data_IF_938997619349
#
_entry.id   IF_938997619349
#
_cell.length_a   1.000
_cell.length_b   1.000
_cell.length_c   1.000
_cell.angle_alpha   90.00
_cell.angle_beta   90.00
_cell.angle_gamma   90.00
#
_symmetry.space_group_name_H-M   'P 1'
#
loop_
_entity.id
_entity.type
_entity.pdbx_description
1 polymer ?
#
# COMPACT_ATOMS: atom_id res chain seq x y z
N UNK A 1 -73.12 7.90 33.47
CA UNK A 1 -72.23 8.64 32.68
C UNK A 1 -70.90 8.28 33.00
N UNK A 2 -70.07 7.30 31.67
CA UNK A 2 -68.80 6.92 31.91
C UNK A 2 -67.74 7.71 30.86
N UNK A 3 -67.01 8.32 31.44
CA UNK A 3 -65.70 9.17 31.61
C UNK A 3 -64.92 8.36 30.28
N UNK A 4 -65.28 8.99 29.09
CA UNK A 4 -64.06 8.28 28.03
C UNK A 4 -62.54 9.50 28.69
N UNK A 5 -61.67 8.66 29.25
CA UNK A 5 -60.80 9.53 29.04
C UNK A 5 -60.12 9.13 27.30
N UNK A 6 -59.57 10.58 26.92
CA UNK A 6 -59.28 10.79 25.71
C UNK A 6 -57.49 9.73 25.46
N UNK A 7 -57.54 8.95 24.54
CA UNK A 7 -56.55 8.46 23.85
C UNK A 7 -55.43 9.47 23.20
N UNK A 8 -54.56 9.51 24.16
CA UNK A 8 -53.79 10.74 23.66
C UNK A 8 -52.35 9.80 23.04
N UNK A 9 -52.52 8.81 23.38
CA UNK A 9 -50.93 8.03 23.22
C UNK A 9 -50.93 7.86 21.54
N UNK A 10 -51.60 7.53 20.77
CA UNK A 10 -51.14 7.39 19.34
C UNK A 10 -51.23 8.85 18.72
N UNK A 11 -51.40 10.01 18.61
CA UNK A 11 -51.58 11.09 18.26
C UNK A 11 -49.90 11.78 19.08
N UNK A 12 -49.35 11.41 20.79
CA UNK A 12 -47.82 11.89 20.99
C UNK A 12 -46.36 10.60 19.97
N UNK A 13 -47.49 9.54 19.93
CA UNK A 13 -46.35 8.80 18.59
C UNK A 13 -46.17 9.30 17.25
N UNK A 14 -47.42 10.07 17.00
CA UNK A 14 -47.34 10.95 15.73
C UNK A 14 -46.50 11.84 15.71
N UNK A 15 -46.90 12.60 16.97
CA UNK A 15 -45.98 13.65 17.20
C UNK A 15 -44.44 13.56 17.24
N UNK A 16 -44.47 12.65 17.88
CA UNK A 16 -42.52 12.63 18.53
C UNK A 16 -41.99 11.94 16.80
N UNK A 17 -43.08 11.12 15.90
CA UNK A 17 -42.47 10.61 14.91
C UNK A 17 -41.92 11.83 13.87
N UNK A 18 -43.33 12.55 13.62
CA UNK A 18 -43.19 13.75 12.88
C UNK A 18 -41.73 14.64 13.41
N UNK A 19 -41.85 15.33 14.91
CA UNK A 19 -40.60 15.72 15.12
C UNK A 19 -39.34 15.09 14.87
N UNK A 20 -39.01 13.98 14.88
CA UNK A 20 -37.43 12.97 14.48
C UNK A 20 -37.66 13.33 13.77
N UNK A 21 -38.08 12.89 12.51
CA UNK A 21 -38.37 12.78 10.89
C UNK A 21 -37.86 14.59 10.41
N UNK A 22 -38.49 15.51 10.75
CA UNK A 22 -38.24 16.84 10.61
C UNK A 22 -36.91 17.03 11.55
N UNK A 23 -36.39 16.95 12.33
CA UNK A 23 -35.09 17.27 13.31
C UNK A 23 -34.02 16.23 12.26
N UNK A 24 -34.14 14.89 12.09
CA UNK A 24 -33.45 14.32 11.39
C UNK A 24 -32.85 14.58 9.90
N UNK A 25 -34.15 15.27 9.20
CA UNK A 25 -33.93 16.05 7.89
C UNK A 25 -33.28 17.29 8.26
N UNK A 26 -33.19 18.10 9.12
CA UNK A 26 -32.67 19.65 9.25
C UNK A 26 -31.34 18.69 9.72
N UNK A 27 -30.88 17.94 10.33
CA UNK A 27 -29.37 17.57 10.62
C UNK A 27 -28.82 17.49 9.28
N UNK A 28 -29.49 16.53 8.69
CA UNK A 28 -28.88 15.86 7.38
C UNK A 28 -29.03 17.23 6.43
N UNK A 29 -29.67 17.51 5.95
CA UNK A 29 -29.02 19.40 5.70
C UNK A 29 -28.28 20.13 6.07
N UNK A 30 -27.94 19.97 7.38
CA UNK A 30 -27.50 20.47 7.92
C UNK A 30 -25.35 20.06 7.49
N UNK A 31 -25.71 18.81 7.74
CA UNK A 31 -24.71 17.88 7.27
C UNK A 31 -24.21 18.05 6.08
N UNK A 32 -25.08 18.20 5.07
CA UNK A 32 -25.07 18.59 3.61
C UNK A 32 -23.98 19.52 3.24
N UNK A 33 -25.36 20.76 3.88
CA UNK A 33 -24.65 22.14 3.15
C UNK A 33 -23.38 22.58 4.37
N UNK A 34 -22.93 22.34 5.47
CA UNK A 34 -21.93 22.34 5.87
C UNK A 34 -20.46 21.44 5.44
N UNK A 35 -20.77 20.32 4.69
CA UNK A 35 -19.65 19.56 4.47
C UNK A 35 -18.10 19.62 4.33
N UNK A 36 -18.36 20.77 4.11
CA UNK A 36 -16.60 21.59 4.70
C UNK A 36 -16.16 21.65 5.91
N UNK A 37 -17.35 22.06 7.34
CA UNK A 37 -16.72 21.85 8.29
C UNK A 37 -16.91 20.32 8.96
N UNK A 38 -17.46 19.66 8.27
CA UNK A 38 -17.31 18.27 8.91
C UNK A 38 -16.42 17.42 8.17
N UNK A 39 -15.63 17.52 6.87
CA UNK A 39 -14.46 17.37 6.48
C UNK A 39 -13.01 17.99 7.10
N UNK A 40 -13.09 19.28 7.40
CA UNK A 40 -12.67 19.85 8.49
C UNK A 40 -12.26 18.91 9.99
N UNK A 41 -13.19 18.35 10.44
CA UNK A 41 -13.65 17.85 12.32
C UNK A 41 -12.53 16.79 11.17
N UNK A 42 -13.05 16.00 10.44
CA UNK A 42 -12.05 14.42 10.30
C UNK A 42 -10.78 14.83 10.13
N UNK A 43 -10.58 15.82 9.14
CA UNK A 43 -9.07 16.24 8.40
C UNK A 43 -8.53 16.24 10.18
N UNK A 44 -9.28 17.13 10.87
CA UNK A 44 -8.33 17.24 12.37
C UNK A 44 -7.91 16.34 13.44
N UNK A 45 -9.16 15.51 13.33
CA UNK A 45 -9.09 14.02 14.19
C UNK A 45 -8.16 12.83 13.12
N UNK A 46 -8.22 12.92 11.61
CA UNK A 46 -6.83 12.19 11.57
C UNK A 46 -5.85 12.71 11.40
N UNK A 47 -5.81 14.04 11.33
CA UNK A 47 -4.08 14.64 11.85
C UNK A 47 -3.64 14.68 13.54
N UNK A 48 -4.53 14.10 14.08
CA UNK A 48 -4.37 13.70 15.72
C UNK A 48 -3.74 12.28 16.00
N UNK A 49 -4.63 11.72 15.10
CA UNK A 49 -4.41 10.32 15.20
C UNK A 49 -3.43 9.49 14.45
N UNK A 50 -3.02 10.47 13.12
CA UNK A 50 -1.70 10.40 12.76
C UNK A 50 -0.10 9.59 13.18
N UNK A 51 -0.09 10.21 14.49
CA UNK A 51 1.13 8.87 14.86
C UNK A 51 0.68 7.19 14.95
N UNK A 52 -0.81 7.42 15.71
CA UNK A 52 -1.39 5.84 16.00
C UNK A 52 -1.51 5.23 15.03
N UNK A 53 -1.92 5.95 13.98
CA UNK A 53 -1.75 4.91 12.24
C UNK A 53 -0.23 4.84 12.06
N UNK A 54 0.57 5.48 11.96
CA UNK A 54 1.41 5.02 11.61
C UNK A 54 2.46 3.75 12.73
N UNK A 55 2.31 4.50 13.94
CA UNK A 55 2.77 2.87 14.99
C UNK A 55 1.91 1.66 14.51
N UNK A 56 0.60 1.81 14.30
CA UNK A 56 -0.18 0.61 13.43
C UNK A 56 0.24 0.55 12.95
N UNK A 57 0.87 0.80 11.41
CA UNK A 57 1.34 0.65 10.43
C UNK A 57 2.71 -0.42 10.79
N UNK A 58 3.63 0.51 11.33
CA UNK A 58 4.88 -0.16 11.66
C UNK A 58 4.54 -1.78 12.24
N UNK A 59 3.91 -1.63 13.53
CA UNK A 59 3.44 -2.60 14.06
C UNK A 59 3.41 -3.95 13.59
N UNK A 60 2.56 -3.64 12.54
CA UNK A 60 1.81 -4.61 11.11
C UNK A 60 3.03 -5.30 10.55
N UNK A 61 3.69 -3.99 10.12
CA UNK A 61 4.68 -4.80 9.14
C UNK A 61 5.65 -5.21 9.81
N UNK A 62 6.50 -5.09 10.55
CA UNK A 62 7.40 -5.14 11.87
C UNK A 62 6.92 -6.81 12.78
N UNK A 63 5.58 -6.90 12.37
CA UNK A 63 4.62 -8.55 13.31
C UNK A 63 5.51 -9.77 12.48
N UNK A 64 5.58 -9.95 11.24
CA UNK A 64 6.49 -10.78 11.24
C UNK A 64 7.48 -11.04 11.61
N UNK A 65 8.51 -10.39 11.70
CA UNK A 65 9.71 -10.27 12.02
C UNK A 65 10.01 -10.31 13.61
N UNK A 66 9.27 -9.70 14.24
CA UNK A 66 9.18 -9.64 16.00
C UNK A 66 9.09 -11.25 16.06
N UNK A 67 7.67 -11.52 15.47
CA UNK A 67 6.96 -13.55 15.76
C UNK A 67 8.41 -14.18 15.65
N UNK A 68 9.40 -14.14 14.26
CA UNK A 68 10.55 -14.87 13.87
C UNK A 68 11.50 -14.84 14.84
N UNK A 69 11.70 -13.49 15.65
CA UNK A 69 13.01 -13.65 16.15
C UNK A 69 12.00 -13.74 17.46
N UNK A 70 11.13 -13.53 18.30
CA UNK A 70 10.39 -14.36 19.57
C UNK A 70 10.53 -15.90 19.07
N UNK A 71 9.85 -16.89 18.05
CA UNK A 71 9.96 -18.31 17.74
C UNK A 71 12.03 -19.12 18.07
N UNK A 72 12.73 -17.79 17.72
CA UNK A 72 14.07 -18.21 17.98
C UNK A 72 14.39 -18.07 19.21
N UNK A 73 14.37 -16.99 19.84
CA UNK A 73 14.74 -16.49 21.17
C UNK A 73 14.06 -17.88 22.45
N UNK A 74 12.80 -18.14 22.21
CA UNK A 74 11.79 -18.90 22.76
C UNK A 74 12.62 -20.67 22.94
N UNK A 75 13.70 -20.69 21.66
CA UNK A 75 14.37 -21.92 21.53
C UNK A 75 15.18 -22.08 22.96
N UNK A 76 16.10 -21.00 23.07
CA UNK A 76 17.33 -20.96 23.99
C UNK A 76 16.81 -20.30 25.62
N UNK A 77 15.59 -19.32 25.53
CA UNK A 77 15.38 -19.10 26.66
C UNK A 77 14.01 -19.98 27.45
N UNK A 78 14.52 -20.43 28.98
CA UNK A 78 13.57 -21.44 29.53
C UNK A 78 12.09 -20.15 29.61
N UNK A 79 11.13 -21.07 30.34
CA UNK A 79 9.82 -21.23 30.13
C UNK A 79 9.56 -20.13 31.15
N UNK A 80 10.24 -20.00 32.48
CA UNK A 80 10.40 -18.89 33.63
C UNK A 80 10.38 -17.02 32.98
N UNK A 81 11.11 -16.94 31.83
CA UNK A 81 11.91 -15.87 31.67
C UNK A 81 11.07 -14.93 30.23
N UNK A 82 9.70 -16.09 30.17
CA UNK A 82 8.90 -15.37 28.85
C UNK A 82 8.78 -13.98 29.00
N UNK A 83 8.93 -12.94 29.55
CA UNK A 83 8.84 -11.58 30.08
C UNK A 83 9.71 -10.86 29.27
N UNK A 84 10.91 -11.42 28.98
CA UNK A 84 12.31 -10.98 28.46
C UNK A 84 12.00 -11.47 27.37
N UNK A 85 11.69 -12.51 26.88
CA UNK A 85 11.77 -12.91 25.30
C UNK A 85 10.77 -12.00 24.81
N UNK A 86 10.00 -11.50 25.61
CA UNK A 86 8.58 -10.33 24.84
C UNK A 86 9.89 -9.44 24.25
N UNK A 87 10.43 -8.80 25.82
CA UNK A 87 10.80 -7.45 25.47
C UNK A 87 11.68 -7.38 24.68
N UNK A 88 13.19 -8.61 24.66
CA UNK A 88 14.03 -8.02 23.57
C UNK A 88 13.47 -8.95 22.33
N UNK A 89 12.61 -9.12 21.87
CA UNK A 89 11.98 -9.63 20.70
C UNK A 89 11.89 -8.48 19.62
N UNK A 90 10.72 -7.32 20.60
CA UNK A 90 10.29 -6.24 20.17
C UNK A 90 11.41 -5.14 19.98
N UNK A 91 12.51 -5.29 20.90
CA UNK A 91 13.15 -4.42 20.96
C UNK A 91 14.54 -4.55 19.74
N UNK A 92 14.57 -6.07 19.57
CA UNK A 92 15.87 -6.55 18.64
C UNK A 92 15.01 -6.37 17.50
N UNK A 93 13.68 -6.24 17.17
CA UNK A 93 12.75 -5.88 15.80
C UNK A 93 12.91 -4.82 15.89
N UNK A 94 12.89 -3.82 16.21
CA UNK A 94 12.48 -1.87 16.09
C UNK A 94 14.09 -1.83 15.86
N UNK A 95 15.10 -2.46 16.60
CA UNK A 95 16.35 -2.26 16.23
C UNK A 95 16.83 -2.50 14.90
N UNK A 96 16.32 -3.46 14.08
CA UNK A 96 16.27 -3.82 12.77
C UNK A 96 15.70 -3.06 11.81
N UNK A 97 14.23 -3.08 12.37
CA UNK A 97 13.68 -1.70 11.53
C UNK A 97 14.63 -0.72 11.20
N UNK A 98 14.91 -0.15 12.57
CA UNK A 98 15.90 1.04 12.20
C UNK A 98 17.14 0.98 11.67
N UNK A 99 17.63 -0.16 11.96
CA UNK A 99 19.04 0.06 11.12
C UNK A 99 18.84 -0.62 9.27
N UNK A 100 17.79 -0.73 9.00
CA UNK A 100 17.48 -1.38 7.83
C UNK A 100 17.04 0.10 6.81
N UNK A 101 15.89 1.11 7.99
CA UNK A 101 15.96 2.21 7.13
C UNK A 101 17.29 3.12 7.20
N UNK A 102 18.18 3.16 8.01
CA UNK A 102 19.36 3.40 8.16
C UNK A 102 20.45 3.27 7.14
N UNK A 103 20.61 2.12 6.84
CA UNK A 103 21.49 1.47 5.73
C UNK A 103 20.87 1.52 4.25
N UNK A 104 19.50 1.79 4.16
CA UNK A 104 19.25 2.39 2.91
C UNK A 104 19.10 3.24 2.25
N UNK A 105 18.96 4.24 4.29
CA UNK A 105 19.69 6.03 3.26
C UNK A 105 20.61 6.10 3.12
N UNK A 106 21.33 5.14 4.05
CA UNK A 106 23.01 5.35 3.68
C UNK A 106 23.78 5.53 2.01
N UNK A 107 22.67 4.31 1.77
CA UNK A 107 23.12 3.50 0.35
C UNK A 107 22.38 4.46 -0.62
N UNK A 108 21.21 5.00 -0.57
CA UNK A 108 20.25 5.89 -1.47
C UNK A 108 21.29 6.81 -2.11
N UNK A 109 21.02 7.92 -0.57
CA UNK A 109 21.31 9.47 -0.66
C UNK A 109 22.78 10.20 -0.93
N UNK A 110 23.51 9.21 -0.92
CA UNK A 110 24.80 9.59 -1.75
C UNK A 110 24.85 8.99 -2.62
N UNK A 111 24.26 7.90 -3.73
CA UNK A 111 23.93 7.71 -4.65
C UNK A 111 23.01 8.80 -5.40
N UNK A 112 21.53 9.17 -4.97
CA UNK A 112 21.04 9.89 -5.77
C UNK A 112 22.14 11.53 -5.78
N UNK A 113 22.37 11.82 -4.71
CA UNK A 113 23.13 13.62 -4.88
C UNK A 113 24.18 13.21 -6.33
N UNK A 114 25.00 12.07 -6.11
CA UNK A 114 26.06 11.76 -7.17
C UNK A 114 25.57 11.31 -8.13
N UNK A 115 24.00 10.96 -8.84
CA UNK A 115 23.68 10.82 -9.86
C UNK A 115 22.86 11.96 -10.49
N UNK A 116 22.41 12.99 -9.33
CA UNK A 116 21.53 14.39 -9.91
C UNK A 116 22.65 15.30 -10.54
N UNK A 117 23.74 15.57 -9.61
CA UNK A 117 25.18 16.06 -10.13
C UNK A 117 25.69 15.60 -11.41
N UNK A 118 25.62 14.15 -11.50
CA UNK A 118 26.65 13.99 -12.73
C UNK A 118 25.87 13.80 -14.28
N UNK A 119 23.69 14.06 -13.45
CA UNK A 119 23.02 14.32 -14.86
C UNK A 119 23.09 15.97 -15.16
N UNK A 120 23.43 16.96 -13.97
CA UNK A 120 23.19 17.77 -14.67
C UNK A 120 24.54 18.22 -15.67
N UNK A 121 25.93 17.63 -14.76
CA UNK A 121 26.70 17.94 -15.58
C UNK A 121 26.58 17.40 -17.51
N UNK A 122 26.24 16.12 -17.35
CA UNK A 122 26.23 15.43 -18.47
C UNK A 122 25.36 16.10 -19.46
N UNK A 123 24.25 16.08 -18.95
CA UNK A 123 22.12 17.03 -19.72
C UNK A 123 23.15 18.06 -20.21
N UNK A 124 23.92 19.16 -19.43
CA UNK A 124 24.59 20.39 -19.68
C UNK A 124 25.60 20.12 -21.26
N UNK A 125 26.42 19.08 -20.72
CA UNK A 125 27.39 18.80 -22.08
C UNK A 125 26.83 18.31 -22.90
N UNK A 126 26.14 17.26 -22.96
CA UNK A 126 25.26 16.71 -24.11
C UNK A 126 24.28 17.63 -24.93
N UNK A 127 23.52 18.38 -24.27
CA UNK A 127 22.93 19.61 -24.95
C UNK A 127 23.62 20.56 -25.94
N UNK A 128 24.51 20.92 -25.15
CA UNK A 128 26.07 22.04 -26.04
C UNK A 128 26.82 20.96 -27.08
N UNK A 129 26.72 20.09 -26.97
CA UNK A 129 27.14 19.21 -28.19
C UNK A 129 26.43 18.78 -28.91
N UNK A 130 24.95 18.81 -28.90
CA UNK A 130 23.61 18.08 -29.51
C UNK A 130 23.94 19.50 -30.72
N UNK A 131 23.39 20.89 -29.80
CA UNK A 131 23.38 22.35 -30.76
C UNK A 131 24.73 22.40 -31.45
N UNK A 132 26.43 21.91 -31.00
CA UNK A 132 27.26 22.13 -32.18
C UNK A 132 27.18 21.47 -33.03
N UNK A 133 26.61 20.14 -33.02
CA UNK A 133 26.45 19.17 -33.91
C UNK A 133 25.04 19.71 -34.83
N UNK A 134 24.16 20.22 -34.14
CA UNK A 134 23.35 20.36 -35.37
C UNK A 134 23.52 21.84 -35.93
N UNK A 135 24.41 22.51 -35.74
CA UNK A 135 24.72 24.04 -36.36
C UNK A 135 26.06 23.71 -37.41
N UNK A 136 26.36 22.50 -37.28
CA UNK A 136 27.01 22.27 -38.76
C UNK A 136 25.88 21.24 -39.99
N UNK A 137 25.23 21.02 -39.58
CA UNK A 137 24.22 19.98 -40.56
C UNK A 137 23.89 21.32 -41.45
N UNK A 138 24.11 21.11 -42.70
CA UNK A 138 24.13 21.87 -44.10
C UNK A 138 23.14 22.88 -44.17
N UNK A 139 21.67 21.64 -43.59
CA UNK A 139 20.06 22.41 -43.98
C UNK A 139 20.14 23.51 -42.51
N UNK A 140 20.38 23.59 -41.51
CA UNK A 140 20.39 24.06 -40.38
C UNK A 140 21.03 25.33 -40.93
N UNK A 141 22.60 25.25 -40.88
CA UNK A 141 23.17 26.33 -41.61
C UNK A 141 22.87 27.00 -42.10
N UNK A 142 22.53 26.31 -43.42
CA UNK A 142 21.53 27.45 -44.33
C UNK A 142 20.46 28.23 -44.46
N UNK A 143 19.64 28.06 -42.67
CA UNK A 143 18.30 28.45 -42.52
C UNK A 143 18.09 28.77 -41.17
N UNK A 144 18.94 30.79 -41.05
CA UNK A 144 18.74 31.16 -40.33
C UNK A 144 17.07 31.36 -39.10
N UNK A 145 16.33 30.55 -39.64
CA UNK A 145 14.74 30.75 -38.93
C UNK A 145 15.50 29.25 -37.92
N UNK A 146 15.64 28.55 -38.20
CA UNK A 146 15.74 27.50 -37.81
C UNK A 146 16.84 27.36 -36.39
N UNK A 147 18.10 28.01 -37.14
CA UNK A 147 19.24 27.73 -36.68
C UNK A 147 18.76 29.21 -34.75
N UNK A 148 17.99 29.84 -35.09
CA UNK A 148 17.35 31.21 -34.47
C UNK A 148 16.66 30.29 -33.11
N UNK A 149 15.67 29.47 -33.88
CA UNK A 149 15.11 28.75 -33.11
C UNK A 149 15.24 27.58 -32.42
N UNK A 150 16.51 27.09 -32.57
CA UNK A 150 17.79 25.93 -31.93
C UNK A 150 18.08 26.23 -30.61
N UNK A 151 19.10 27.71 -30.77
CA UNK A 151 19.81 28.55 -30.07
C UNK A 151 18.47 28.84 -28.93
N UNK A 152 17.61 29.11 -29.27
CA UNK A 152 16.39 30.47 -28.68
C UNK A 152 16.34 28.77 -27.09
N UNK A 153 15.78 27.73 -28.59
CA UNK A 153 15.27 26.18 -27.64
C UNK A 153 16.50 25.79 -26.83
N UNK A 154 17.69 25.62 -26.59
CA UNK A 154 18.73 25.96 -25.95
C UNK A 154 18.54 26.09 -24.87
N UNK A 155 19.09 27.65 -25.35
CA UNK A 155 18.84 28.93 -24.05
C UNK A 155 17.37 29.16 -22.73
N UNK A 156 16.29 28.25 -23.18
CA UNK A 156 15.51 28.21 -22.56
C UNK A 156 14.98 26.87 -21.54
N UNK A 157 16.05 25.70 -22.37
CA UNK A 157 15.70 24.72 -21.77
C UNK A 157 16.78 24.73 -20.97
N UNK A 158 17.82 25.29 -20.88
CA UNK A 158 19.49 25.45 -20.32
C UNK A 158 19.39 26.39 -18.99
N UNK A 159 18.52 27.24 -18.98
CA UNK A 159 17.93 28.35 -17.56
C UNK A 159 17.12 27.59 -17.03
N UNK A 160 16.20 27.02 -17.73
CA UNK A 160 15.04 25.93 -16.62
C UNK A 160 15.43 24.93 -16.32
N UNK A 161 16.25 24.13 -16.86
CA UNK A 161 17.30 23.21 -15.88
C UNK A 161 18.33 23.57 -14.79
N UNK A 162 18.91 24.49 -15.13
CA UNK A 162 19.86 25.43 -14.31
C UNK A 162 18.87 25.76 -13.01
N UNK A 163 18.21 26.26 -12.99
CA UNK A 163 16.79 27.02 -12.46
C UNK A 163 16.33 25.58 -11.38
N UNK A 164 15.67 24.73 -12.36
CA UNK A 164 15.22 23.25 -11.53
C UNK A 164 16.54 22.35 -10.79
N UNK A 165 17.74 22.63 -10.87
CA UNK A 165 18.41 21.76 -10.08
C UNK A 165 19.19 22.58 -9.00
N UNK A 166 19.48 24.21 -9.59
CA UNK A 166 20.09 25.05 -8.66
C UNK A 166 19.09 25.40 -7.46
N UNK A 167 17.86 25.76 -7.99
CA UNK A 167 17.17 26.64 -7.08
C UNK A 167 16.02 25.42 -6.16
N UNK A 168 16.40 24.54 -6.80
CA UNK A 168 15.06 23.72 -6.66
C UNK A 168 15.24 22.33 -5.85
N UNK A 169 16.44 20.86 -6.66
CA UNK A 169 16.32 20.33 -6.54
C UNK A 169 17.69 19.91 -5.56
N UNK A 170 19.04 20.66 -5.64
CA UNK A 170 20.21 20.42 -5.09
C UNK A 170 19.76 21.21 -3.59
N UNK A 171 19.44 22.80 -3.55
CA UNK A 171 19.06 22.31 -1.79
C UNK A 171 18.16 21.43 -1.40
N UNK A 172 17.20 21.42 -1.82
CA UNK A 172 16.13 20.22 -1.49
C UNK A 172 16.95 19.07 -0.77
N UNK A 173 17.58 18.72 -1.65
CA UNK A 173 18.78 17.29 -1.35
C UNK A 173 19.95 17.99 -0.22
N UNK A 174 20.68 18.84 -0.07
CA UNK A 174 21.18 19.03 0.70
C UNK A 174 20.49 19.89 1.84
N UNK A 175 19.71 19.89 1.69
CA UNK A 175 18.70 20.09 3.14
C UNK A 175 18.22 19.35 3.72
N UNK A 176 18.23 17.61 2.89
CA UNK A 176 17.63 16.53 3.47
C UNK A 176 18.99 16.15 4.27
N UNK A 177 20.33 16.23 3.54
CA UNK A 177 21.48 15.80 3.94
C UNK A 177 22.18 16.92 5.16
N UNK A 178 21.90 18.07 4.94
CA UNK A 178 21.91 19.00 6.29
C UNK A 178 20.88 19.35 7.28
N UNK A 179 19.47 19.02 6.54
CA UNK A 179 18.38 19.15 7.56
C UNK A 179 18.44 18.41 8.71
N UNK A 180 19.46 17.73 9.00
CA UNK A 180 20.01 17.40 10.31
C UNK A 180 20.16 18.51 11.24
N UNK A 181 20.81 19.77 10.28
CA UNK A 181 21.11 20.86 11.24
C UNK A 181 19.78 22.02 10.84
N UNK A 182 19.20 22.17 10.33
CA UNK A 182 18.38 23.60 9.58
C UNK A 182 17.10 23.37 9.40
N UNK A 183 16.30 21.89 9.10
CA UNK A 183 15.05 21.91 8.91
C UNK A 183 14.06 21.51 9.85
N UNK A 184 14.51 22.31 10.88
CA UNK A 184 14.09 21.97 12.60
C UNK A 184 12.58 21.72 12.79
N UNK A 185 11.70 23.07 11.96
CA UNK A 185 10.75 22.62 12.40
C UNK A 185 9.92 21.63 11.29
N UNK A 186 9.93 21.48 10.13
CA UNK A 186 9.29 20.40 9.49
C UNK A 186 9.59 19.35 9.97
N UNK A 187 10.98 18.89 9.71
CA UNK A 187 11.34 17.39 10.65
C UNK A 187 11.21 17.46 12.22
N UNK A 188 10.88 18.33 12.89
CA UNK A 188 10.46 18.72 14.10
C UNK A 188 9.65 17.62 14.35
N UNK A 189 8.24 18.18 13.42
CA UNK A 189 6.58 17.34 13.44
C UNK A 189 6.73 16.26 12.71
N UNK A 190 7.96 15.90 11.52
CA UNK A 190 8.05 14.56 10.93
C UNK A 190 8.52 13.70 12.17
N UNK A 191 9.56 14.23 13.01
CA UNK A 191 10.50 13.31 13.34
C UNK A 191 9.32 12.77 15.10
N UNK A 192 9.02 14.41 15.74
CA UNK A 192 8.01 13.67 16.70
C UNK A 192 6.84 13.01 16.14
N UNK A 193 6.01 12.66 14.81
CA UNK A 193 5.01 11.60 14.80
C UNK A 193 5.92 10.48 14.70
N UNK A 194 7.22 10.31 14.04
CA UNK A 194 7.52 9.04 14.14
C UNK A 194 8.28 8.71 15.10
N UNK A 195 8.44 9.55 15.81
CA UNK A 195 9.09 8.91 17.20
C UNK A 195 7.49 8.38 18.26
N UNK A 196 6.42 9.33 18.38
CA UNK A 196 5.05 8.74 18.61
C UNK A 196 5.08 7.46 18.17
N UNK A 197 5.23 7.41 16.68
CA UNK A 197 4.44 6.12 16.12
C UNK A 197 5.63 4.65 16.36
N UNK A 198 6.31 5.09 16.46
CA UNK A 198 7.60 4.04 16.87
C UNK A 198 7.22 3.46 18.56
N UNK A 199 6.97 4.77 19.71
CA UNK A 199 6.49 3.96 20.65
C UNK A 199 5.28 3.51 21.02
N UNK A 200 4.05 3.87 19.48
CA UNK A 200 2.65 3.16 19.71
C UNK A 200 3.37 1.56 18.91
N UNK A 201 4.16 1.77 17.96
CA UNK A 201 3.97 0.42 17.50
C UNK A 201 5.01 -0.47 18.52
N UNK A 202 5.91 0.17 19.57
CA UNK A 202 5.97 -0.83 20.23
C UNK A 202 5.15 -1.19 21.56
N UNK A 203 3.96 -0.25 21.87
CA UNK A 203 3.37 -0.49 22.94
C UNK A 203 2.14 -1.68 21.98
N UNK A 204 1.95 -1.17 20.89
CA UNK A 204 0.87 -2.54 20.07
C UNK A 204 1.69 -3.55 19.93
N UNK A 205 2.61 -3.51 19.90
CA UNK A 205 3.27 -5.47 19.39
C UNK A 205 3.28 -5.76 21.36
N UNK A 206 4.06 -5.24 21.82
CA UNK A 206 4.07 -5.66 23.38
C UNK A 206 3.03 -6.30 24.17
N UNK A 207 1.51 -5.14 23.51
CA UNK A 207 0.58 -5.62 24.18
C UNK A 207 -0.42 -6.36 23.47
N UNK A 208 -0.44 -7.21 21.73
CA UNK A 208 -0.88 -7.62 20.76
C UNK A 208 -2.18 -8.46 21.59
N UNK A 209 -1.90 -9.43 22.38
CA UNK A 209 -2.54 -10.31 22.82
C UNK A 209 -3.59 -9.79 23.44
N UNK A 210 -3.30 -8.51 24.83
CA UNK A 210 -4.01 -8.18 25.54
C UNK A 210 -5.16 -7.44 24.43
N UNK A 211 -4.84 -6.86 23.32
CA UNK A 211 -5.69 -6.02 22.83
C UNK A 211 -6.58 -6.76 22.07
N UNK A 212 -6.12 -8.02 21.30
CA UNK A 212 -7.19 -9.19 20.95
C UNK A 212 -8.16 -9.17 21.74
N UNK A 213 -7.27 -9.67 23.09
CA UNK A 213 -8.57 -10.33 23.95
C UNK A 213 -9.57 -9.36 24.08
N UNK A 214 -9.43 -7.96 24.61
CA UNK A 214 -10.10 -6.72 24.54
C UNK A 214 -10.96 -6.42 23.17
N UNK A 215 -10.81 -6.25 22.39
CA UNK A 215 -11.36 -6.45 21.32
C UNK A 215 -12.43 -7.59 20.76
N UNK A 216 -12.04 -8.87 21.42
CA UNK A 216 -13.33 -9.84 21.52
C UNK A 216 -14.36 -9.81 23.04
N UNK A 217 -13.61 -9.17 23.63
CA UNK A 217 -15.04 -8.91 25.01
C UNK A 217 -15.64 -7.96 24.09
N UNK A 218 -15.19 -6.93 23.71
CA UNK A 218 -15.93 -5.62 23.50
C UNK A 218 -17.05 -6.04 22.29
N UNK A 219 -16.26 -7.36 21.42
CA UNK A 219 -16.89 -7.44 20.18
C UNK A 219 -18.20 -8.65 21.15
N UNK A 220 -18.02 -9.88 21.45
CA UNK A 220 -19.11 -10.52 22.10
C UNK A 220 -19.78 -9.22 22.92
N UNK A 221 -19.82 -8.61 24.08
CA UNK A 221 -20.35 -7.58 24.59
C UNK A 221 -21.49 -7.09 24.00
N UNK A 222 -21.37 -6.24 22.39
CA UNK A 222 -22.44 -5.32 21.61
C UNK A 222 -22.91 -6.60 20.90
N UNK A 223 -22.43 -7.58 20.37
CA UNK A 223 -23.26 -8.19 19.33
C UNK A 223 -23.51 -9.56 19.74
N UNK A 224 -24.82 -10.16 18.95
CA UNK A 224 -25.06 -11.32 19.67
C UNK A 224 -23.91 -12.39 18.77
N UNK A 225 -23.78 -13.71 19.88
CA UNK A 225 -22.94 -14.81 19.17
C UNK A 225 -22.54 -15.33 17.73
N UNK A 226 -23.51 -15.69 16.95
CA UNK A 226 -23.29 -15.72 16.04
C UNK A 226 -22.95 -14.01 15.17
N UNK A 227 -23.28 -13.38 15.19
CA UNK A 227 -22.55 -12.32 14.82
C UNK A 227 -21.29 -11.99 14.77
N UNK A 228 -20.77 -12.01 16.27
CA UNK A 228 -20.03 -11.92 17.00
C UNK A 228 -18.65 -12.84 16.12
N UNK A 229 -19.02 -14.22 15.85
CA UNK A 229 -17.40 -15.15 15.46
C UNK A 229 -18.10 -14.73 13.72
N UNK A 230 -19.14 -14.02 13.38
CA UNK A 230 -18.47 -13.79 11.92
C UNK A 230 -17.49 -12.96 11.25
N UNK A 231 -18.04 -12.19 12.53
CA UNK A 231 -17.05 -10.87 12.32
C UNK A 231 -15.45 -11.29 12.49
N UNK A 232 -15.35 -12.45 13.49
CA UNK A 232 -14.38 -12.70 14.14
C UNK A 232 -13.73 -13.37 12.90
N UNK A 233 -14.50 -13.91 12.13
CA UNK A 233 -13.80 -14.88 11.28
C UNK A 233 -13.30 -14.00 9.40
N UNK A 234 -14.15 -13.05 9.26
CA UNK A 234 -14.15 -11.52 8.89
C UNK A 234 -12.34 -11.00 9.19
N UNK A 235 -12.25 -11.02 10.42
CA UNK A 235 -11.38 -10.13 11.28
C UNK A 235 -9.76 -10.99 10.86
N UNK A 236 -10.29 -12.47 10.75
CA UNK A 236 -8.86 -13.23 10.69
C UNK A 236 -8.68 -13.45 9.27
N UNK A 237 -9.58 -13.25 7.88
CA UNK A 237 -9.83 -13.55 7.05
C UNK A 237 -8.89 -12.68 6.47
N UNK A 238 -9.01 -10.68 6.89
CA UNK A 238 -8.51 -9.69 6.82
C UNK A 238 -6.94 -10.25 6.94
N UNK A 239 -6.79 -10.60 8.27
CA UNK A 239 -5.56 -10.55 8.97
C UNK A 239 -4.51 -11.40 7.74
N UNK A 240 -5.03 -12.18 7.67
CA UNK A 240 -4.89 -13.50 6.45
C UNK A 240 -4.54 -12.87 5.26
N UNK A 241 -4.98 -11.85 4.62
CA UNK A 241 -5.41 -11.25 3.29
C UNK A 241 -4.01 -10.01 3.38
N UNK A 242 -4.59 -9.22 4.40
CA UNK A 242 -3.26 -8.37 4.70
C UNK A 242 -1.47 -8.66 4.93
N UNK A 243 -1.84 -9.52 5.30
CA UNK A 243 -0.38 -10.26 6.02
C UNK A 243 0.35 -10.84 4.94
N UNK A 244 -0.23 -11.95 3.98
CA UNK A 244 0.01 -12.62 2.56
C UNK A 244 0.53 -11.69 1.84
N UNK A 245 -0.58 -10.66 1.84
CA UNK A 245 -0.17 -9.90 0.83
C UNK A 245 0.58 -8.80 0.54
N UNK A 246 0.78 -8.01 2.05
CA UNK A 246 1.88 -6.99 2.12
C UNK A 246 3.24 -7.48 1.79
N UNK A 247 3.16 -9.12 2.60
CA UNK A 247 4.81 -9.68 2.89
C UNK A 247 4.91 -10.05 1.81
N UNK A 248 4.16 -10.86 0.84
CA UNK A 248 4.48 -11.52 -0.40
C UNK A 248 4.89 -10.67 -1.20
N UNK A 249 4.52 -9.03 -1.06
CA UNK A 249 4.92 -7.34 -2.36
C UNK A 249 5.97 -7.08 -1.65
N UNK A 250 6.50 -6.65 0.13
CA UNK A 250 7.87 -6.64 0.47
C UNK A 250 8.90 -7.29 -0.37
N UNK A 251 8.35 -8.71 -0.15
CA UNK A 251 9.80 -10.16 -0.35
C UNK A 251 9.79 -9.86 -1.92
N UNK A 252 8.43 -9.84 -2.67
CA UNK A 252 8.89 -9.58 -4.66
C UNK A 252 9.75 -8.84 -4.71
N UNK A 253 9.30 -7.71 -4.13
CA UNK A 253 9.76 -6.38 -4.69
C UNK A 253 11.63 -6.32 -4.13
N UNK A 254 11.95 -7.16 -3.01
CA UNK A 254 13.17 -7.20 -2.65
C UNK A 254 14.35 -8.09 -3.43
N UNK A 255 13.48 -8.75 -4.17
CA UNK A 255 13.95 -9.80 -4.91
C UNK A 255 14.28 -9.04 -6.55
N UNK A 256 12.91 -8.48 -7.11
CA UNK A 256 13.31 -7.80 -8.08
C UNK A 256 14.37 -6.76 -8.00
N UNK A 257 14.46 -6.04 -6.76
CA UNK A 257 15.32 -5.30 -6.64
C UNK A 257 17.34 -6.02 -6.76
N UNK A 258 16.87 -6.79 -6.01
CA UNK A 258 18.40 -7.68 -6.11
C UNK A 258 18.90 -8.55 -7.85
N UNK A 259 17.48 -8.56 -8.17
CA UNK A 259 17.78 -9.49 -9.54
C UNK A 259 18.20 -7.96 -10.42
N UNK A 260 17.45 -6.58 -10.57
CA UNK A 260 17.63 -5.71 -11.13
C UNK A 260 19.24 -4.97 -10.73
N UNK A 261 19.80 -5.39 -9.59
CA UNK A 261 21.11 -4.80 -9.08
C UNK A 261 22.31 -5.87 -10.43
N UNK A 262 21.65 -6.85 -9.94
CA UNK A 262 22.73 -7.93 -10.69
C UNK A 262 22.43 -7.75 -12.20
N UNK A 263 21.60 -7.38 -12.74
CA UNK A 263 21.47 -7.30 -14.05
C UNK A 263 22.16 -6.00 -14.39
N UNK A 264 22.02 -4.73 -13.78
CA UNK A 264 22.81 -3.74 -13.99
C UNK A 264 23.80 -3.83 -13.85
N UNK A 265 25.19 -4.60 -13.51
CA UNK A 265 26.34 -4.96 -12.64
C UNK A 265 26.92 -5.74 -13.76
N UNK A 266 26.40 -6.91 -14.74
CA UNK A 266 26.48 -7.86 -15.62
C UNK A 266 26.54 -6.93 -17.14
N UNK A 267 25.49 -5.89 -17.38
CA UNK A 267 24.78 -5.16 -18.44
C UNK A 267 25.79 -3.58 -18.05
N UNK A 268 26.63 -3.31 -17.47
CA UNK A 268 27.31 -2.13 -16.68
C UNK A 268 26.84 -1.35 -17.34
N UNK A 269 25.41 -1.42 -16.92
CA UNK A 269 24.28 0.17 -16.55
C UNK A 269 24.83 1.14 -15.67
N UNK A 270 24.63 2.86 -16.38
CA UNK A 270 25.30 3.68 -15.37
C UNK A 270 24.02 3.18 -14.05
N UNK A 271 24.77 4.27 -12.64
CA UNK A 271 23.83 4.17 -11.24
C UNK A 271 23.33 3.01 -10.94
N UNK A 272 23.46 1.64 -11.39
CA UNK A 272 23.16 0.43 -10.65
C UNK A 272 22.84 0.57 -9.50
N UNK A 273 23.22 1.21 -8.49
CA UNK A 273 22.52 0.49 -7.35
C UNK A 273 21.10 1.45 -7.40
N UNK A 274 21.06 2.93 -7.58
CA UNK A 274 20.32 3.82 -7.30
C UNK A 274 18.93 3.03 -8.34
N UNK A 275 19.22 2.94 -9.67
CA UNK A 275 18.14 2.27 -11.18
C UNK A 275 17.86 0.27 -9.70
N UNK A 276 18.39 0.04 -8.87
CA UNK A 276 17.69 -1.00 -8.56
C UNK A 276 16.65 -1.15 -7.95
N UNK A 277 17.14 0.03 -7.25
CA UNK A 277 16.17 1.08 -5.67
C UNK A 277 15.00 1.23 -6.00
N UNK A 278 15.02 1.62 -7.45
CA UNK A 278 14.28 2.46 -7.59
C UNK A 278 13.22 1.22 -8.26
N UNK A 279 13.85 0.55 -8.88
CA UNK A 279 12.54 -0.63 -9.52
C UNK A 279 12.18 -1.30 -8.25
N UNK A 280 12.97 -2.02 -7.29
CA UNK A 280 12.83 -2.46 -5.84
C UNK A 280 11.20 -1.95 -5.61
N UNK A 281 11.62 -0.72 -4.96
CA UNK A 281 11.08 0.25 -4.33
C UNK A 281 9.87 0.42 -4.66
N UNK A 282 9.76 0.65 -6.16
CA UNK A 282 8.49 1.24 -6.87
C UNK A 282 7.62 -0.22 -7.19
N UNK A 283 7.69 -1.51 -7.03
CA UNK A 283 7.39 -2.65 -7.56
C UNK A 283 6.86 -3.59 -6.65
N UNK A 284 6.73 -2.72 -5.18
CA UNK A 284 5.64 -2.79 -4.19
C UNK A 284 4.00 -2.51 -4.93
N UNK A 285 4.13 -1.65 -5.74
CA UNK A 285 3.05 -0.94 -6.30
C UNK A 285 2.74 -2.07 -7.37
N UNK A 286 1.30 -2.86 -7.26
CA UNK A 286 1.05 -4.03 -8.01
C UNK A 286 0.58 -2.66 -9.66
N UNK A 287 1.05 -3.93 -10.58
CA UNK A 287 0.71 -3.27 -12.16
C UNK A 287 1.50 -1.76 -12.15
N UNK A 288 1.43 -0.58 -11.37
CA UNK A 288 1.89 0.45 -11.96
C UNK A 288 3.75 0.51 -11.32
N UNK A 289 4.04 -0.47 -10.30
CA UNK A 289 4.84 -0.04 -9.83
C UNK A 289 6.28 -0.26 -10.93
N UNK A 290 6.16 -1.53 -11.96
CA UNK A 290 7.05 -1.14 -12.52
C UNK A 290 7.17 -0.31 -14.00
N UNK A 291 6.46 0.29 -14.17
CA UNK A 291 6.23 1.67 -14.78
C UNK A 291 6.98 2.97 -14.41
N UNK A 292 6.25 3.19 -12.83
CA UNK A 292 6.71 4.46 -12.09
C UNK A 292 8.42 3.98 -11.64
N UNK A 293 8.96 3.08 -11.59
CA UNK A 293 9.75 2.50 -11.22
C UNK A 293 10.70 2.62 -12.76
N UNK A 294 10.84 2.43 -13.91
CA UNK A 294 11.16 1.82 -14.93
C UNK A 294 11.62 3.51 -15.94
N UNK A 295 10.52 4.38 -15.90
CA UNK A 295 10.26 6.01 -16.69
C UNK A 295 11.60 6.17 -16.23
N UNK A 296 11.70 6.65 -14.59
CA UNK A 296 12.93 7.86 -14.32
C UNK A 296 14.11 7.29 -14.41
N UNK A 297 14.38 5.59 -13.83
CA UNK A 297 15.38 5.41 -14.10
C UNK A 297 16.19 4.97 -15.80
N UNK A 298 15.26 4.42 -16.93
CA UNK A 298 15.45 4.54 -17.85
C UNK A 298 16.11 6.22 -18.49
N UNK A 299 15.04 7.52 -17.64
CA UNK A 299 15.57 8.61 -18.04
C UNK A 299 17.04 9.12 -17.62
N UNK A 300 17.28 8.37 -16.04
CA UNK A 300 18.72 8.69 -15.57
C UNK A 300 19.67 8.02 -16.67
N UNK A 301 19.30 6.84 -16.92
CA UNK A 301 20.59 5.64 -18.03
C UNK A 301 21.00 6.68 -19.04
N UNK A 302 19.50 6.89 -19.95
CA UNK A 302 19.57 7.72 -21.24
C UNK A 302 20.26 9.02 -21.03
N UNK A 303 19.99 10.18 -20.54
CA UNK A 303 21.53 10.94 -20.58
C UNK A 303 22.65 10.75 -20.22
N UNK A 304 22.82 9.73 -19.82
CA UNK A 304 24.31 9.51 -19.47
C UNK A 304 24.71 8.35 -20.90
N UNK A 305 23.80 7.65 -21.04
CA UNK A 305 24.75 6.91 -22.40
C UNK A 305 23.20 6.25 -23.20
N UNK A 306 22.79 6.77 -24.49
CA UNK A 306 21.41 6.85 -24.93
C UNK A 306 21.24 5.09 -25.23
N UNK A 307 22.36 4.93 -25.86
CA UNK A 307 22.21 3.09 -26.06
C UNK A 307 22.12 2.24 -25.06
N UNK A 308 22.65 2.46 -23.90
CA UNK A 308 22.40 1.72 -22.94
C UNK A 308 21.04 1.96 -22.51
N UNK A 309 20.24 3.00 -22.65
CA UNK A 309 19.12 3.38 -22.15
C UNK A 309 18.36 2.72 -23.19
N UNK A 310 18.17 2.31 -24.18
CA UNK A 310 17.45 1.01 -25.07
C UNK A 310 18.02 -0.24 -24.47
N UNK A 311 18.92 -0.53 -24.10
CA UNK A 311 19.46 -2.07 -23.79
C UNK A 311 18.58 -2.13 -22.19
N UNK A 312 18.47 -0.79 -21.59
CA UNK A 312 18.00 -1.12 -20.46
C UNK A 312 16.80 -1.17 -20.22
N UNK A 313 15.78 -0.97 -21.15
CA UNK A 313 14.42 -1.33 -21.45
C UNK A 313 13.88 -2.13 -21.77
N UNK A 314 14.91 -3.07 -22.48
CA UNK A 314 14.68 -4.35 -22.95
C UNK A 314 15.25 -5.66 -21.85
N UNK A 315 15.83 -4.96 -20.97
CA UNK A 315 16.16 -5.94 -19.86
C UNK A 315 15.43 -5.76 -18.90
N UNK A 316 14.51 -4.51 -18.58
CA UNK A 316 13.37 -4.35 -17.49
C UNK A 316 12.26 -5.27 -18.26
N UNK A 317 11.73 -4.90 -19.87
CA UNK A 317 10.87 -5.97 -20.25
C UNK A 317 11.07 -7.57 -19.25
N UNK A 318 12.03 -7.68 -19.53
CA UNK A 318 12.72 -9.42 -19.39
C UNK A 318 12.35 -9.40 -18.32
N UNK A 319 12.80 -8.43 -17.06
CA UNK A 319 12.48 -8.69 -15.75
C UNK A 319 11.28 -8.87 -15.19
N UNK A 320 10.22 -7.50 -15.80
CA UNK A 320 8.92 -7.63 -15.59
C UNK A 320 8.10 -8.85 -15.98
N UNK A 321 8.78 -9.56 -17.39
CA UNK A 321 7.95 -10.94 -17.46
C UNK A 321 8.75 -12.35 -16.59
N UNK A 322 9.18 -12.23 -16.19
CA UNK A 322 10.09 -12.80 -14.92
C UNK A 322 9.47 -12.44 -14.05
N UNK A 323 9.11 -11.53 -13.26
CA UNK A 323 8.33 -11.40 -12.20
C UNK A 323 6.81 -11.43 -12.64
N UNK A 324 5.79 -11.16 -13.42
CA UNK A 324 4.51 -11.51 -13.82
C UNK A 324 4.48 -12.80 -13.86
N UNK A 325 5.10 -13.45 -14.50
CA UNK A 325 4.71 -15.16 -14.61
C UNK A 325 5.44 -15.95 -13.76
N UNK A 326 6.43 -15.64 -13.13
CA UNK A 326 7.25 -16.77 -12.62
C UNK A 326 7.85 -16.51 -10.82
N UNK A 327 7.72 -15.56 -10.73
CA UNK A 327 8.37 -15.07 -8.99
C UNK A 327 6.88 -14.42 -8.44
N UNK A 328 6.30 -13.23 -9.29
CA UNK A 328 4.65 -12.93 -8.73
C UNK A 328 4.30 -14.26 -8.23
N UNK A 329 3.81 -15.11 -9.06
CA UNK A 329 2.90 -16.25 -9.17
C UNK A 329 3.55 -17.04 -7.56
N UNK A 330 4.75 -17.44 -7.42
CA UNK A 330 5.07 -18.48 -6.99
C UNK A 330 5.05 -17.77 -5.31
N UNK A 331 5.75 -16.22 -5.04
CA UNK A 331 5.63 -15.33 -3.76
C UNK A 331 3.90 -14.91 -3.55
N UNK A 332 3.23 -14.68 -4.16
CA UNK A 332 1.74 -14.03 -3.69
C UNK A 332 1.07 -14.88 -3.91
N UNK A 333 1.38 -16.48 -4.89
CA UNK A 333 0.19 -17.21 -5.53
C UNK A 333 -1.65 -16.39 -5.33
N UNK A 334 -2.36 -17.09 -4.92
CA UNK A 334 -3.79 -17.11 -5.03
C UNK A 334 -4.00 -16.12 -3.84
N UNK A 335 -3.46 -15.64 -3.16
CA UNK A 335 -3.38 -14.84 -1.73
C UNK A 335 -4.51 -14.07 -1.95
N UNK A 336 -4.98 -13.26 -3.03
CA UNK A 336 -5.94 -12.41 -2.98
C UNK A 336 -7.43 -12.81 -3.39
N UNK A 337 -7.30 -14.15 -4.00
CA UNK A 337 -8.69 -14.70 -5.07
C UNK A 337 -9.24 -13.59 -5.79
N UNK A 338 -8.46 -12.48 -5.73
CA UNK A 338 -9.50 -11.66 -7.15
C UNK A 338 -8.53 -11.43 -8.10
N UNK A 339 -9.81 -11.64 -9.51
CA UNK A 339 -9.04 -11.38 -10.62
C UNK A 339 -8.71 -10.35 -10.83
N UNK A 340 -7.97 -9.91 -11.73
CA UNK A 340 -6.80 -8.91 -12.24
C UNK A 340 -7.44 -7.90 -12.63
N UNK A 341 -8.91 -7.63 -13.05
CA UNK A 341 -9.80 -6.58 -13.36
C UNK A 341 -10.06 -6.18 -11.73
N UNK A 342 -10.21 -6.69 -11.11
CA UNK A 342 -10.86 -6.32 -10.00
C UNK A 342 -9.45 -5.86 -8.78
N UNK A 343 -8.18 -6.49 -9.46
CA UNK A 343 -6.88 -5.81 -8.53
C UNK A 343 -6.74 -4.71 -9.08
N UNK A 344 -6.83 -4.18 -10.26
CA UNK A 344 -6.64 -2.62 -11.46
C UNK A 344 -7.50 -1.86 -10.54
N UNK A 345 -9.34 -2.18 -10.59
CA UNK A 345 -9.99 -1.41 -9.75
C UNK A 345 -9.82 -1.16 -8.18
N UNK A 346 -9.56 -2.16 -7.63
CA UNK A 346 -8.90 -1.44 -6.24
C UNK A 346 -7.67 -0.74 -5.99
N UNK A 347 -7.03 -0.78 -7.19
CA UNK A 347 -5.65 0.24 -7.00
C UNK A 347 -6.05 1.61 -7.66
N UNK A 348 -6.75 1.40 -8.44
CA UNK A 348 -7.61 3.01 -9.12
C UNK A 348 -8.23 3.32 -8.19
N UNK A 349 -8.95 2.86 -7.59
CA UNK A 349 -9.85 3.25 -6.48
C UNK A 349 -9.75 3.81 -5.19
N UNK A 350 -8.81 2.81 -4.49
CA UNK A 350 -7.53 3.58 -3.24
C UNK A 350 -6.67 4.27 -3.45
N UNK A 351 -5.95 4.48 -4.93
CA UNK A 351 -4.72 4.70 -5.11
C UNK A 351 -5.46 6.67 -5.40
N UNK A 352 -6.80 6.79 -5.88
CA UNK A 352 -7.46 8.07 -6.14
C UNK A 352 -7.79 8.69 -4.51
N UNK A 353 -7.94 7.64 -3.70
CA UNK A 353 -8.58 8.13 -1.96
C UNK A 353 -7.24 8.59 -1.01
N UNK A 354 -6.48 7.49 -0.93
CA UNK A 354 -4.96 7.32 -0.15
C UNK A 354 -4.01 7.72 -1.35
N UNK A 355 -4.08 7.88 -2.29
CA UNK A 355 -2.53 7.99 -2.67
C UNK A 355 -1.83 7.02 -3.20
N UNK A 356 -0.47 7.14 -2.81
CA UNK A 356 0.46 6.01 -2.84
C UNK A 356 0.29 5.09 -1.83
N UNK A 357 0.00 5.52 -0.88
CA UNK A 357 -0.72 4.22 0.38
C UNK A 357 -1.82 3.46 0.53
N UNK A 358 -3.06 3.99 -0.70
CA UNK A 358 -4.21 3.57 -0.55
C UNK A 358 -3.42 2.58 -1.63
N UNK A 359 -2.65 2.45 -3.01
CA UNK A 359 -2.37 1.58 -4.11
C UNK A 359 -1.60 0.17 -3.60
N UNK A 360 -1.02 0.45 -2.24
CA UNK A 360 -1.08 -0.78 -2.02
C UNK A 360 -1.23 -1.57 -1.22
N UNK A 361 -2.29 -0.43 0.05
CA UNK A 361 -3.71 -1.59 1.15
C UNK A 361 -4.70 -1.98 0.37
N UNK A 362 -5.26 -1.02 -1.17
CA UNK A 362 -6.45 -1.08 -1.67
C UNK A 362 -6.58 -2.85 -1.78
N UNK A 363 -5.49 -3.52 -2.54
CA UNK A 363 -5.41 -4.54 -3.44
C UNK A 363 -6.25 -5.65 -1.60
N UNK A 364 -5.42 -5.98 -0.70
CA UNK A 364 -6.45 -6.39 0.29
C UNK A 364 -7.12 -6.13 1.31
N UNK A 365 -7.67 -5.06 0.87
CA UNK A 365 -8.86 -4.13 1.74
C UNK A 365 -9.98 -4.42 0.69
N UNK A 366 -9.90 -4.35 -0.86
CA UNK A 366 -10.54 -4.75 -1.67
C UNK A 366 -11.10 -6.38 -1.87
N UNK A 367 -10.23 -7.23 -1.31
CA UNK A 367 -10.33 -8.62 -1.23
C UNK A 367 -11.42 -9.11 0.03
N UNK A 368 -10.79 -8.29 1.10
CA UNK A 368 -11.85 -8.48 1.96
C UNK A 368 -13.70 -8.28 1.69
N UNK A 369 -13.42 -6.56 0.88
CA UNK A 369 -14.86 -5.95 0.81
C UNK A 369 -15.74 -7.03 0.14
N UNK A 370 -14.67 -7.78 -1.08
CA UNK A 370 -15.40 -8.32 -2.22
C UNK A 370 -15.84 -9.75 -1.58
N UNK A 371 -15.02 -10.36 -0.88
CA UNK A 371 -15.07 -11.53 0.28
C UNK A 371 -16.68 -11.35 0.94
N UNK A 372 -16.75 -10.52 1.84
CA UNK A 372 -17.81 -9.93 2.63
C UNK A 372 -19.04 -9.93 1.65
N UNK A 373 -18.74 -8.98 0.28
CA UNK A 373 -20.20 -8.85 -0.79
C UNK A 373 -20.51 -10.35 -1.05
N UNK A 374 -19.43 -11.52 -1.70
CA UNK A 374 -19.70 -12.89 -1.92
C UNK A 374 -20.66 -13.33 -0.80
N UNK A 375 -20.23 -13.40 -0.27
CA UNK A 375 -20.72 -13.94 1.75
C UNK A 375 -22.59 -13.62 1.56
N UNK A 376 -22.72 -11.96 1.60
CA UNK A 376 -23.89 -11.57 1.48
C UNK A 376 -25.10 -12.02 0.33
N UNK A 377 -24.18 -11.96 -1.06
CA UNK A 377 -25.12 -12.57 -1.79
C UNK A 377 -25.51 -14.37 -1.79
N UNK A 378 -24.38 -15.18 -1.98
CA UNK A 378 -24.59 -16.08 -1.28
C UNK A 378 -25.68 -16.21 0.24
N UNK A 379 -25.52 -15.75 0.99
CA UNK A 379 -26.89 -15.81 1.98
C UNK A 379 -28.27 -15.26 1.28
N UNK A 380 -27.89 -14.34 0.77
CA UNK A 380 -29.06 -13.68 -0.09
C UNK A 380 -29.88 -15.19 -1.00
N UNK A 381 -29.54 -15.89 -1.90
CA UNK A 381 -29.70 -16.36 -2.58
C UNK A 381 -30.01 -18.21 -2.02
N UNK A 382 -29.45 -18.28 -0.74
CA UNK A 382 -30.20 -18.82 0.04
C UNK A 382 -31.32 -19.02 0.69
N UNK A 383 -31.67 -17.61 1.31
CA UNK A 383 -32.50 -17.07 1.76
C UNK A 383 -33.78 -17.23 0.56
N UNK A 384 -33.36 -16.60 -0.58
CA UNK A 384 -34.60 -16.88 -1.57
C UNK A 384 -34.66 -17.61 -2.08
N UNK A 385 -34.19 -19.46 -1.67
CA UNK A 385 -33.96 -20.57 -2.51
C UNK A 385 -33.84 -20.41 -4.52
N UNK A 386 -32.90 -19.37 -4.48
CA UNK A 386 -32.37 -19.70 -5.56
C UNK A 386 -30.88 -19.88 -6.10
N UNK A 387 -30.64 -20.77 -5.21
CA UNK A 387 -28.81 -21.13 -5.47
C UNK A 387 -28.33 -21.56 -6.63
N UNK A 388 -29.58 -22.73 -7.22
CA UNK A 388 -29.48 -22.89 -8.77
C UNK A 388 -28.65 -21.55 -9.80
N UNK A 389 -29.17 -20.33 -9.32
CA UNK A 389 -28.21 -19.37 -10.44
C UNK A 389 -26.80 -19.29 -9.93
N UNK A 390 -26.45 -19.88 -9.07
CA UNK A 390 -24.86 -19.69 -8.68
C UNK A 390 -24.45 -20.81 -9.26
N UNK A 391 -25.12 -22.64 -9.13
CA UNK A 391 -24.54 -23.37 -9.98
C UNK A 391 -24.60 -23.09 -11.27
N UNK A 392 -25.48 -22.59 -12.18
CA UNK A 392 -25.74 -21.62 -13.51
C UNK A 392 -24.50 -20.84 -14.19
N UNK A 393 -24.55 -20.38 -12.53
CA UNK A 393 -22.94 -19.06 -13.12
C UNK A 393 -21.79 -20.02 -13.27
N UNK A 394 -21.99 -20.97 -11.84
CA UNK A 394 -19.97 -21.75 -12.17
C UNK A 394 -20.06 -22.62 -13.26
N UNK A 395 -21.00 -23.25 -13.76
CA UNK A 395 -21.14 -23.98 -14.91
C UNK A 395 -20.76 -23.23 -16.00
N UNK A 396 -21.17 -22.41 -16.32
CA UNK A 396 -21.00 -21.60 -18.11
C UNK A 396 -19.74 -20.46 -17.46
N UNK A 397 -19.13 -19.89 -16.18
CA UNK A 397 -18.10 -19.16 -16.27
C UNK A 397 -16.92 -19.59 -14.90
N UNK A 398 -17.07 -20.63 -14.81
CA UNK A 398 -16.04 -21.58 -14.06
C UNK A 398 -15.35 -20.65 -13.59
N UNK A 399 -14.74 -19.73 -12.54
CA UNK A 399 -13.62 -19.21 -12.38
C UNK A 399 -12.59 -20.82 -12.10
N UNK A 400 -11.59 -20.85 -12.67
CA UNK A 400 -10.52 -21.26 -12.29
C UNK A 400 -9.73 -21.24 -10.90
N UNK A 401 -9.84 -19.52 -10.45
CA UNK A 401 -9.46 -19.21 -9.02
C UNK A 401 -10.49 -19.73 -8.20
N UNK A 402 -11.65 -20.36 -8.18
CA UNK A 402 -12.52 -20.43 -6.77
C UNK A 402 -12.50 -22.02 -6.74
N UNK A 403 -11.31 -22.82 -6.13
CA UNK A 403 -11.22 -24.46 -5.64
C UNK A 403 -10.95 -23.56 -4.23
N UNK A 404 -12.14 -22.76 -3.72
CA UNK A 404 -12.29 -23.44 -2.15
C UNK A 404 -13.30 -24.59 -2.17
N UNK A 405 -12.73 -25.62 -1.21
CA UNK A 405 -13.18 -26.82 -1.33
C UNK A 405 -14.66 -25.99 -0.85
N UNK A 406 -15.62 -26.53 -1.35
CA UNK A 406 -17.15 -26.35 -0.48
C UNK A 406 -16.48 -27.97 -0.19
N UNK A 407 -16.61 -27.53 1.49
CA UNK A 407 -16.71 -28.36 2.66
C UNK A 407 -18.43 -28.74 2.21
N UNK A 408 -18.09 -30.38 1.59
CA UNK A 408 -19.78 -31.26 1.37
C UNK A 408 -19.97 -31.32 2.72
N UNK A 409 -21.18 -30.67 3.61
CA UNK A 409 -21.51 -31.51 4.50
C UNK A 409 -21.77 -32.67 4.22
N UNK A 410 -21.37 -33.41 5.00
CA UNK A 410 -21.19 -34.87 5.19
C UNK A 410 -23.01 -35.24 5.68
N UNK A 411 -23.88 -35.57 4.80
CA UNK A 411 -25.11 -35.72 4.70
C UNK A 411 -24.71 -37.08 5.52
N UNK A 412 -25.14 -37.00 7.07
CA UNK A 412 -26.03 -37.83 8.32
C UNK A 412 -26.37 -39.15 7.54
N UNK A 413 -25.69 -39.95 7.31
CA UNK A 413 -26.05 -40.74 7.03
C UNK A 413 -27.10 -41.41 7.91
N UNK A 414 -28.05 -42.11 8.27
CA UNK A 414 -29.13 -42.62 8.75
C UNK A 414 -28.37 -43.82 9.91
N UNK A 415 -28.37 -43.77 10.85
CA UNK A 415 -28.10 -45.15 11.71
C UNK A 415 -28.46 -46.17 11.20
N UNK A 416 -27.55 -47.37 10.80
CA UNK A 416 -27.69 -48.48 10.87
C UNK A 416 -28.36 -49.55 11.78
N UNK A 417 -29.29 -49.67 11.88
CA UNK A 417 -30.32 -50.62 12.37
C UNK A 417 -29.75 -51.80 12.57
N UNK A 418 -29.39 -52.30 13.99
CA UNK A 418 -28.33 -53.26 14.06
C UNK A 418 -29.58 -54.31 14.40
N UNK A 419 -30.05 -55.20 13.06
CA UNK A 419 -30.89 -56.26 13.90
C UNK A 419 -30.17 -57.61 14.54
N UNK A 420 -30.29 -57.95 15.79
CA UNK A 420 -30.14 -59.03 16.46
C UNK A 420 -30.90 -60.47 15.81
N UNK A 421 -30.26 -61.39 15.35
CA UNK A 421 -30.24 -62.55 15.54
C UNK A 421 -29.29 -63.09 16.01
#
# INVERSE_FOLDING_TARGET
MMDKKPHIKPYLYGMLAGFGAISLSIIFFFLIYRFDGFGNAISTLTGILMPFIYGAVIAYLLKPVCNTIESFLRRFIPEKMHGLVNVLSITLTILFGLLLIYALCMMIIPQLITSVTTLYYTAQRNLAKFVQWANHVEFIENNQQIMNMLNSAYATISTNFDDLIKTRLLPSMQNIVSGAAVGVLNVVTMAKNLIIGIIVAVYMLASRKRFVQQAKLVLYSIFKPRWAELIKEEVKYADKMFGGFINGKIMDSAIIGVLCYIGCLIFKFPSALLVSVIIGVTNVIPFFGPFIGAVPATLLILIQNPIKALWFVLFVLVLQQLDGNVIGPKILGNTTGLSSFWVLFAILLFGGLWGFVGMIVGVPLFAVIYDVIKKLVIHGLKRNKEIDLLQTYHDNFGDPEDDVPVETSASEAPPAETNNL
#
